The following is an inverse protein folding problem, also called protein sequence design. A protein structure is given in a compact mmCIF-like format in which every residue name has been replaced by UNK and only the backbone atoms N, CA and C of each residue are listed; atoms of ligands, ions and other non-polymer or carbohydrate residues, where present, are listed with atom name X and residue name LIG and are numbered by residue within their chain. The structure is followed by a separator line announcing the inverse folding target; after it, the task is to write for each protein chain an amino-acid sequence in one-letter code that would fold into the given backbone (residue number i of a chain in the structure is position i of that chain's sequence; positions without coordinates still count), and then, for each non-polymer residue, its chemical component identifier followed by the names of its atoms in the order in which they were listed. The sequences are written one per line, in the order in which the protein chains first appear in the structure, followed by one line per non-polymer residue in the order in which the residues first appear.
data_IF_307175076541
#
_entry.id   IF_307175076541
#
_cell.length_a   1.000
_cell.length_b   1.000
_cell.length_c   1.000
_cell.angle_alpha   90.00
_cell.angle_beta   90.00
_cell.angle_gamma   90.00
#
_symmetry.space_group_name_H-M   'P 1'
#
loop_
_entity.id
_entity.type
_entity.pdbx_description
1 polymer ?
#
# COMPACT_ATOMS: atom_id res chain seq x y z
N UNK A 1 -47.06 6.91 5.05
CA UNK A 1 -46.12 5.72 6.11
C UNK A 1 -44.75 5.36 5.49
N UNK A 2 -43.95 5.83 5.77
CA UNK A 2 -42.84 5.77 5.20
C UNK A 2 -42.04 4.58 6.37
N UNK A 3 -41.69 3.31 5.96
CA UNK A 3 -41.00 2.52 7.25
C UNK A 3 -39.43 2.57 6.98
N UNK A 4 -39.08 3.30 8.00
CA UNK A 4 -37.78 3.22 8.18
C UNK A 4 -37.58 1.71 8.54
N UNK A 5 -36.67 1.16 7.12
CA UNK A 5 -35.75 -0.31 7.53
C UNK A 5 -34.41 0.34 7.88
N UNK A 6 -34.08 0.53 9.06
CA UNK A 6 -32.88 0.40 9.59
C UNK A 6 -32.19 -1.12 9.47
N UNK A 7 -31.82 -1.12 8.17
CA UNK A 7 -31.03 -2.48 8.14
C UNK A 7 -29.48 -2.12 8.45
N UNK A 8 -28.81 -3.55 9.64
CA UNK A 8 -28.16 -2.75 10.24
C UNK A 8 -26.45 -2.54 8.45
N UNK A 9 -26.32 -1.64 8.44
CA UNK A 9 -25.99 -0.88 7.39
C UNK A 9 -24.34 -1.41 7.34
N UNK A 10 -23.67 -2.23 6.34
CA UNK A 10 -22.36 -3.33 6.80
C UNK A 10 -21.44 -2.27 6.33
N UNK A 11 -20.79 -2.19 7.40
CA UNK A 11 -19.81 -0.56 7.81
C UNK A 11 -18.81 -0.94 6.50
N UNK A 12 -18.51 -2.76 6.16
CA UNK A 12 -17.21 -2.90 5.16
C UNK A 12 -18.19 -2.50 3.56
N UNK A 13 -19.34 -2.28 3.65
CA UNK A 13 -20.38 -2.28 2.38
C UNK A 13 -19.92 -0.48 2.07
N UNK A 14 -20.37 0.47 3.04
CA UNK A 14 -19.58 1.92 3.51
C UNK A 14 -18.28 2.07 2.92
N UNK A 15 -17.41 1.31 3.54
CA UNK A 15 -16.04 1.46 3.52
C UNK A 15 -16.13 1.55 1.96
N UNK A 16 -16.52 0.42 1.05
CA UNK A 16 -16.31 0.41 -0.46
C UNK A 16 -16.42 1.57 -1.09
N UNK A 17 -17.70 2.42 -0.97
CA UNK A 17 -18.45 3.22 -1.03
C UNK A 17 -17.74 4.60 -0.71
N UNK A 18 -17.03 4.63 -0.06
CA UNK A 18 -16.06 5.88 0.31
C UNK A 18 -14.85 5.58 -0.05
N UNK A 19 -13.89 4.51 -0.63
CA UNK A 19 -13.08 4.01 -1.33
C UNK A 19 -13.14 4.44 -3.11
N UNK A 20 -14.47 4.20 -3.34
CA UNK A 20 -14.68 4.59 -4.67
C UNK A 20 -14.87 5.61 -5.15
N UNK A 21 -15.29 6.66 -3.88
CA UNK A 21 -15.68 8.07 -3.94
C UNK A 21 -14.12 9.22 -3.98
N UNK A 22 -13.30 8.37 -3.20
CA UNK A 22 -12.16 8.82 -2.76
C UNK A 22 -10.86 8.65 -4.06
N UNK A 23 -11.83 8.05 -5.48
CA UNK A 23 -11.09 6.98 -6.39
C UNK A 23 -9.99 6.68 -5.87
N UNK A 24 -9.88 5.39 -5.17
CA UNK A 24 -8.97 4.62 -4.72
C UNK A 24 -8.99 3.23 -5.60
N UNK A 25 -10.90 3.30 -5.20
CA UNK A 25 -10.78 1.73 -6.13
C UNK A 25 -12.21 2.83 -7.46
N UNK A 26 -11.94 1.93 -8.71
CA UNK A 26 -12.74 2.10 -9.99
C UNK A 26 -13.90 1.23 -9.54
N UNK A 27 -15.16 2.09 -10.43
CA UNK A 27 -16.38 1.70 -9.66
C UNK A 27 -16.88 0.10 -10.20
N UNK A 28 -15.75 -0.49 -11.36
CA UNK A 28 -15.70 -1.85 -11.92
C UNK A 28 -15.27 -3.04 -10.95
N UNK A 29 -13.80 -2.36 -10.09
CA UNK A 29 -13.28 -3.15 -9.22
C UNK A 29 -14.25 -3.29 -7.91
N UNK A 30 -14.80 -2.45 -7.39
CA UNK A 30 -16.14 -2.16 -6.40
C UNK A 30 -16.93 -2.92 -6.86
N UNK A 31 -17.51 -3.13 -7.52
CA UNK A 31 -18.95 -4.19 -8.41
C UNK A 31 -18.00 -5.49 -8.13
N UNK A 32 -17.07 -6.21 -8.63
CA UNK A 32 -16.72 -6.91 -8.74
C UNK A 32 -16.43 -7.41 -7.17
N UNK A 33 -15.37 -6.65 -5.99
CA UNK A 33 -15.58 -7.01 -4.79
C UNK A 33 -16.60 -7.38 -4.06
N UNK A 34 -17.80 -6.52 -4.37
CA UNK A 34 -18.79 -6.58 -3.64
C UNK A 34 -19.79 -7.89 -4.12
N UNK A 35 -19.58 -8.37 -5.31
CA UNK A 35 -20.19 -9.43 -5.61
C UNK A 35 -19.42 -10.97 -5.27
N UNK A 36 -17.91 -10.70 -5.05
CA UNK A 36 -17.63 -12.07 -4.22
C UNK A 36 -17.96 -11.83 -3.08
N UNK A 37 -17.82 -10.68 -2.36
CA UNK A 37 -18.23 -10.76 -0.63
C UNK A 37 -19.50 -11.17 -0.58
N UNK A 38 -20.79 -10.72 -1.11
CA UNK A 38 -21.80 -11.47 -1.03
C UNK A 38 -22.23 -12.66 -1.36
N UNK A 39 -21.29 -13.04 -2.31
CA UNK A 39 -21.34 -14.35 -2.66
C UNK A 39 -21.03 -15.95 -2.26
N UNK A 40 -19.93 -15.07 -1.76
CA UNK A 40 -18.64 -16.35 -1.52
C UNK A 40 -18.31 -16.05 0.14
N UNK A 41 -18.85 -15.11 0.63
CA UNK A 41 -18.79 -14.62 2.33
C UNK A 41 -16.85 -14.56 2.80
N UNK A 42 -16.44 -14.32 1.84
CA UNK A 42 -15.45 -14.07 2.59
C UNK A 42 -15.09 -12.73 2.99
N UNK A 43 -14.35 -13.07 4.04
CA UNK A 43 -13.62 -11.05 4.24
C UNK A 43 -13.61 -10.62 4.11
N UNK A 44 -13.77 -9.19 4.13
CA UNK A 44 -13.64 -8.25 3.15
C UNK A 44 -12.17 -7.32 2.69
N UNK A 45 -11.49 -7.45 3.87
CA UNK A 45 -10.35 -7.07 4.15
C UNK A 45 -9.15 -8.29 3.59
N UNK A 46 -9.61 -9.43 3.61
CA UNK A 46 -8.70 -10.44 2.61
C UNK A 46 -8.81 -10.64 1.13
N UNK A 47 -10.16 -9.75 0.90
CA UNK A 47 -10.60 -9.17 -0.74
C UNK A 47 -9.84 -7.78 -1.37
N UNK A 48 -9.74 -7.36 -0.47
CA UNK A 48 -9.08 -5.85 -0.54
C UNK A 48 -8.06 -5.91 -0.93
N UNK A 49 -7.07 -6.74 0.14
CA UNK A 49 -5.94 -6.97 0.19
C UNK A 49 -5.07 -7.68 -0.41
N UNK A 50 -5.36 -9.11 -0.92
CA UNK A 50 -5.30 -10.00 -1.27
C UNK A 50 -5.35 -9.75 -3.09
N UNK A 51 -6.54 -8.74 -3.48
CA UNK A 51 -6.31 -8.23 -4.97
C UNK A 51 -5.47 -7.39 -5.10
N UNK A 52 -4.75 -6.56 -3.84
CA UNK A 52 -3.42 -5.88 -4.26
C UNK A 52 -3.99 -4.32 -4.77
N UNK A 53 -5.01 -4.21 -4.82
CA UNK A 53 -5.97 -2.94 -4.87
C UNK A 53 -5.78 -1.63 -4.05
N UNK A 54 -5.66 -2.49 -2.63
CA UNK A 54 -5.62 -1.38 -1.40
C UNK A 54 -4.56 -2.13 -0.67
N UNK A 55 -3.20 -1.15 -0.11
CA UNK A 55 -2.68 -1.54 0.78
C UNK A 55 -2.91 -1.41 2.31
N UNK A 56 -2.18 -2.49 3.17
CA UNK A 56 -2.83 -2.12 4.65
C UNK A 56 -3.02 -1.41 5.58
N UNK A 57 -1.88 -0.48 4.85
CA UNK A 57 -2.08 1.11 5.50
C UNK A 57 -3.05 1.99 5.15
N UNK A 58 -3.54 1.43 3.82
CA UNK A 58 -4.28 2.18 3.29
C UNK A 58 -5.85 2.31 3.60
N UNK A 59 -6.27 0.60 4.10
CA UNK A 59 -7.27 0.05 4.67
C UNK A 59 -7.30 1.05 6.02
N UNK A 60 -6.34 0.65 6.76
CA UNK A 60 -6.27 0.98 8.15
C UNK A 60 -6.95 2.56 8.20
N UNK A 61 -6.02 3.17 7.73
CA UNK A 61 -6.65 4.64 7.26
C UNK A 61 -7.95 5.20 7.60
N UNK A 62 -8.41 4.39 6.61
CA UNK A 62 -10.17 4.61 6.12
C UNK A 62 -10.46 3.94 7.39
N UNK A 63 -10.50 2.97 7.64
CA UNK A 63 -10.82 2.34 9.21
C UNK A 63 -10.96 3.23 9.88
N UNK A 64 -10.10 4.16 10.25
CA UNK A 64 -9.62 5.03 11.21
C UNK A 64 -10.21 5.94 11.35
N UNK A 65 -10.54 6.80 10.14
CA UNK A 65 -11.75 7.34 9.80
C UNK A 65 -13.11 7.30 9.77
N UNK A 66 -13.25 5.91 9.36
CA UNK A 66 -14.85 5.98 9.36
C UNK A 66 -15.19 5.89 11.25
N UNK A 67 -14.38 4.99 12.00
CA UNK A 67 -14.43 4.61 13.45
C UNK A 67 -14.40 5.99 13.98
N UNK A 68 -13.94 7.56 13.78
CA UNK A 68 -13.34 8.58 14.37
C UNK A 68 -12.25 8.00 15.59
N UNK A 69 -11.29 7.26 14.95
CA UNK A 69 -9.94 6.85 15.53
C UNK A 69 -8.94 7.65 15.10
N UNK A 70 -8.44 8.76 16.19
CA UNK A 70 -7.30 9.89 15.43
C UNK A 70 -6.12 9.06 15.94
N UNK A 71 -5.85 7.89 16.32
CA UNK A 71 -4.61 7.25 16.92
C UNK A 71 -4.42 6.48 15.76
N UNK A 72 -2.97 7.61 14.93
CA UNK A 72 -1.38 6.95 14.24
C UNK A 72 -0.93 5.60 15.04
N UNK A 73 -0.88 4.45 14.73
CA UNK A 73 -0.28 3.54 14.55
C UNK A 73 0.42 2.47 13.29
N UNK A 74 1.37 2.25 13.82
CA UNK A 74 1.65 1.31 12.52
C UNK A 74 1.51 0.05 12.09
N UNK A 75 0.70 -0.22 11.79
CA UNK A 75 0.00 -1.84 11.46
C UNK A 75 0.67 -2.74 11.57
N UNK A 76 1.95 -2.37 11.27
CA UNK A 76 2.85 -3.29 10.78
C UNK A 76 3.86 -4.23 12.27
N UNK A 77 2.80 -2.99 13.16
CA UNK A 77 3.82 -3.04 15.01
C UNK A 77 3.28 -4.21 15.51
N UNK A 78 4.01 -5.00 15.68
CA UNK A 78 3.50 -6.10 16.66
C UNK A 78 3.58 -5.80 18.37
N UNK A 79 2.10 -6.62 18.79
CA UNK A 79 2.44 -6.56 20.64
C UNK A 79 3.37 -7.01 21.52
N UNK A 80 3.81 -5.77 22.28
CA UNK A 80 4.88 -6.66 22.98
C UNK A 80 4.42 -7.88 23.72
N UNK A 81 5.60 -8.40 24.34
CA UNK A 81 4.90 -9.54 25.41
C UNK A 81 4.40 -9.37 26.32
N UNK A 82 4.46 -8.42 27.14
CA UNK A 82 3.91 -7.47 28.51
C UNK A 82 2.56 -7.39 28.23
N UNK A 83 2.63 -6.62 26.83
CA UNK A 83 0.67 -6.26 26.47
C UNK A 83 0.10 -7.58 26.60
N UNK A 84 0.80 -8.84 25.61
CA UNK A 84 -0.01 -9.78 24.99
C UNK A 84 -0.25 -11.13 26.12
N UNK A 85 0.63 -10.78 27.48
CA UNK A 85 0.19 -11.38 28.84
C UNK A 85 -1.46 -10.84 29.11
N UNK A 86 -1.77 -9.64 29.02
CA UNK A 86 -2.51 -8.67 30.24
C UNK A 86 -3.64 -9.41 29.82
N UNK A 87 -4.30 -9.95 28.79
CA UNK A 87 -5.63 -10.98 28.42
C UNK A 87 -5.51 -12.03 28.18
N UNK A 88 -6.55 -13.22 28.43
CA UNK A 88 -5.86 -14.47 28.08
C UNK A 88 -6.39 -14.82 26.67
N UNK A 89 -6.76 -15.83 25.80
CA UNK A 89 -6.84 -15.88 24.19
C UNK A 89 -8.31 -15.72 24.19
N UNK A 90 -8.80 -16.34 25.25
CA UNK A 90 -10.04 -16.49 25.66
C UNK A 90 -11.10 -15.17 25.51
N UNK A 91 -10.17 -14.11 26.40
CA UNK A 91 -11.09 -13.21 26.45
C UNK A 91 -10.25 -11.89 25.07
N UNK A 92 -9.16 -12.00 25.07
CA UNK A 92 -8.78 -11.41 23.42
C UNK A 92 -9.95 -11.97 22.31
N UNK A 93 -10.54 -13.05 22.39
CA UNK A 93 -11.15 -13.59 21.17
C UNK A 93 -12.85 -13.09 21.48
N UNK A 94 -13.23 -12.98 22.57
CA UNK A 94 -14.27 -12.74 23.05
C UNK A 94 -14.85 -10.95 23.18
N UNK A 95 -13.41 -10.60 23.29
CA UNK A 95 -13.52 -9.08 23.33
C UNK A 95 -13.53 -8.78 21.56
N UNK A 96 -12.78 -9.46 20.32
CA UNK A 96 -12.48 -9.22 19.57
C UNK A 96 -10.99 -8.01 19.53
N UNK A 97 -10.35 -7.93 20.87
CA UNK A 97 -9.28 -7.01 21.14
C UNK A 97 -7.83 -7.45 21.65
N UNK A 98 -6.96 -7.32 21.47
CA UNK A 98 -5.67 -7.04 21.35
C UNK A 98 -4.59 -6.49 22.03
N UNK A 99 -4.32 -6.24 23.48
CA UNK A 99 -2.95 -4.97 24.03
C UNK A 99 -1.90 -4.85 23.03
N UNK A 100 -1.77 -3.93 22.20
CA UNK A 100 -0.75 -3.98 21.64
C UNK A 100 0.93 -3.57 21.99
N UNK A 101 0.73 -2.51 23.09
CA UNK A 101 1.75 -1.77 24.08
C UNK A 101 1.14 -1.19 25.64
N UNK A 102 2.23 -0.79 26.06
CA UNK A 102 1.79 -0.12 27.66
C UNK A 102 2.52 0.81 27.87
N UNK A 103 2.23 2.09 27.92
CA UNK A 103 3.05 3.68 27.85
C UNK A 103 2.38 4.18 28.76
N UNK A 104 3.29 4.66 30.14
CA UNK A 104 2.99 5.74 31.00
C UNK A 104 1.30 5.43 31.53
N UNK A 105 1.20 4.20 32.00
CA UNK A 105 -0.25 3.83 32.52
C UNK A 105 -1.65 4.03 31.78
N UNK A 106 -1.27 3.54 30.47
CA UNK A 106 -1.89 3.65 29.49
C UNK A 106 -1.96 2.46 28.35
N UNK A 107 -2.64 1.62 27.86
CA UNK A 107 -2.26 0.25 27.04
C UNK A 107 -3.32 0.81 25.70
N UNK A 108 -2.18 0.34 24.85
CA UNK A 108 -2.71 0.67 23.30
C UNK A 108 -3.41 -0.77 22.66
N UNK A 109 -4.60 -0.52 22.51
CA UNK A 109 -5.52 -2.36 22.07
C UNK A 109 -5.96 -2.13 20.82
N UNK A 110 -5.37 -3.03 20.04
CA UNK A 110 -6.04 -2.96 18.47
C UNK A 110 -7.25 -3.90 18.67
N UNK A 111 -8.52 -3.50 18.41
CA UNK A 111 -9.87 -3.75 18.07
C UNK A 111 -9.81 -4.11 16.79
N UNK A 112 -11.04 -5.17 16.74
CA UNK A 112 -11.59 -5.63 15.40
C UNK A 112 -13.11 -4.57 15.43
N UNK A 113 -13.63 -3.90 14.42
CA UNK A 113 -14.94 -2.83 14.52
C UNK A 113 -16.11 -3.88 14.37
N UNK A 114 -16.95 -3.66 15.31
CA UNK A 114 -17.23 -2.07 15.61
C UNK A 114 -17.01 -1.60 17.10
N UNK A 115 -15.95 -0.82 17.64
CA UNK A 115 -15.84 -0.24 19.15
C UNK A 115 -16.86 -0.27 19.79
N UNK A 116 -17.52 -1.23 21.14
CA UNK A 116 -18.09 -1.27 21.72
C UNK A 116 -17.48 -0.44 23.11
N UNK A 117 -18.38 0.31 23.43
CA UNK A 117 -17.68 0.93 25.08
C UNK A 117 -17.69 0.19 26.33
N UNK A 118 -18.45 -0.93 26.52
CA UNK A 118 -18.31 -2.15 27.50
C UNK A 118 -17.60 -2.93 27.16
N UNK A 119 -16.80 -3.16 25.60
CA UNK A 119 -15.79 -4.19 25.80
C UNK A 119 -14.13 -2.86 26.14
N UNK A 120 -14.03 -1.55 25.95
CA UNK A 120 -13.36 -0.62 26.46
C UNK A 120 -13.04 -0.64 28.25
N UNK A 121 -14.13 -0.55 28.37
CA UNK A 121 -14.31 -0.67 29.91
C UNK A 121 -14.25 -1.49 30.68
N UNK A 122 -14.69 -2.64 30.13
CA UNK A 122 -14.07 -4.28 30.66
C UNK A 122 -12.00 -4.29 30.53
N UNK A 123 -12.04 -4.14 29.59
CA UNK A 123 -10.18 -4.34 29.29
C UNK A 123 -9.86 -3.11 30.40
N UNK A 124 -9.97 -1.76 30.68
CA UNK A 124 -9.59 -0.56 31.24
C UNK A 124 -9.64 -1.45 32.95
N UNK A 125 -10.89 -2.20 33.35
CA UNK A 125 -10.94 -2.55 34.75
C UNK A 125 -10.42 -3.69 35.09
N UNK A 126 -10.07 -4.69 33.75
CA UNK A 126 -8.64 -5.75 33.71
C UNK A 126 -7.29 -5.42 34.32
N UNK A 127 -6.98 -3.88 33.29
CA UNK A 127 -5.96 -3.77 33.18
C UNK A 127 -5.58 -2.91 34.15
N UNK A 128 -6.46 -1.82 34.80
CA UNK A 128 -6.05 -0.70 35.33
C UNK A 128 -5.41 0.42 34.56
N UNK A 129 -5.24 0.38 33.39
CA UNK A 129 -4.74 1.48 32.64
C UNK A 129 -6.00 1.96 31.67
N UNK A 130 -5.72 3.29 31.28
CA UNK A 130 -6.50 3.95 30.37
C UNK A 130 -6.14 2.98 29.20
N UNK A 131 -7.07 2.85 28.35
CA UNK A 131 -7.13 2.62 27.32
C UNK A 131 -7.36 3.09 26.02
N UNK A 132 -6.65 3.23 25.48
CA UNK A 132 -6.11 3.82 24.22
C UNK A 132 -6.85 3.27 22.70
N UNK A 133 -7.79 2.83 21.91
CA UNK A 133 -8.59 1.61 21.05
C UNK A 133 -7.50 2.53 19.57
N UNK A 134 -7.08 1.46 19.44
CA UNK A 134 -6.81 1.26 17.68
C UNK A 134 -7.65 0.30 16.95
N UNK A 135 -8.08 0.46 16.00
CA UNK A 135 -8.85 -0.05 15.21
C UNK A 135 -8.07 -1.23 13.84
N UNK A 136 -8.37 -2.19 13.77
CA UNK A 136 -7.23 -3.48 13.04
C UNK A 136 -8.21 -3.73 11.82
N UNK A 137 -7.72 -4.57 10.83
CA UNK A 137 -8.36 -5.37 10.33
C UNK A 137 -8.38 -6.98 10.54
N UNK A 138 -9.59 -7.88 10.68
CA UNK A 138 -9.83 -9.02 10.95
C UNK A 138 -8.63 -10.29 10.71
N UNK A 139 -7.61 -9.90 9.38
CA UNK A 139 -6.86 -10.45 8.90
C UNK A 139 -5.90 -10.37 9.69
N UNK A 140 -5.23 -9.46 10.07
CA UNK A 140 -4.17 -8.65 10.51
C UNK A 140 -4.44 -9.04 12.66
N UNK A 141 -5.69 -9.40 12.78
CA UNK A 141 -6.14 -9.70 14.18
C UNK A 141 -5.50 -11.15 14.14
N UNK A 142 -6.17 -11.71 13.58
CA UNK A 142 -5.93 -13.24 12.85
C UNK A 142 -4.72 -13.64 13.44
N UNK A 143 -3.82 -13.13 12.17
CA UNK A 143 -2.69 -12.88 11.88
C UNK A 143 -1.91 -12.49 13.33
N UNK A 144 -1.89 -11.89 13.97
CA UNK A 144 -1.18 -11.28 15.51
C UNK A 144 -1.35 -13.05 16.54
N UNK A 145 -3.12 -13.26 16.33
CA UNK A 145 -3.10 -14.49 17.13
C UNK A 145 -2.39 -15.67 16.61
N UNK A 146 -2.10 -15.74 15.65
CA UNK A 146 -1.32 -16.73 14.97
C UNK A 146 0.08 -16.75 15.70
N UNK A 147 0.40 -15.56 15.53
CA UNK A 147 1.64 -15.54 15.76
C UNK A 147 2.02 -15.49 17.32
N UNK A 148 1.22 -15.30 18.35
CA UNK A 148 1.45 -14.75 19.66
C UNK A 148 0.70 -15.42 20.63
N UNK A 149 -0.46 -16.32 20.03
CA UNK A 149 -0.79 -17.12 20.74
C UNK A 149 -1.33 -18.62 20.06
N UNK A 150 -0.88 -18.72 19.23
CA UNK A 150 -0.74 -20.31 18.24
C UNK A 150 -1.62 -20.65 17.66
N UNK A 151 -3.49 -19.81 17.78
CA UNK A 151 -4.47 -19.76 17.29
C UNK A 151 -4.71 -20.15 16.11
N UNK A 152 -5.00 -21.45 15.37
CA UNK A 152 -5.33 -21.48 14.17
C UNK A 152 -5.79 -20.59 13.08
N UNK A 153 -5.26 -20.34 12.14
CA UNK A 153 -5.60 -19.07 11.27
C UNK A 153 -6.00 -20.60 9.72
N UNK A 154 -7.35 -19.71 8.94
CA UNK A 154 -7.18 -20.14 7.85
C UNK A 154 -6.27 -20.19 6.81
N UNK A 155 -6.09 -21.12 5.89
CA UNK A 155 -5.41 -21.19 4.86
C UNK A 155 -4.92 -20.44 3.42
N UNK A 156 -6.34 -19.88 3.55
CA UNK A 156 -6.49 -18.36 2.62
C UNK A 156 -6.25 -17.02 2.85
N UNK A 157 -6.47 -16.86 4.68
CA UNK A 157 -6.58 -15.77 5.46
C UNK A 157 -4.82 -15.76 5.92
N UNK A 158 -4.18 -16.94 5.69
CA UNK A 158 -2.75 -17.16 6.12
C UNK A 158 -1.98 -16.99 4.69
N UNK A 159 -2.11 -17.11 3.69
CA UNK A 159 -1.50 -17.54 2.62
C UNK A 159 -1.75 -15.79 2.23
N UNK A 160 -2.56 -14.63 2.03
CA UNK A 160 -2.84 -13.27 2.00
C UNK A 160 -2.25 -13.01 2.94
N UNK A 161 -2.38 -12.95 3.87
CA UNK A 161 -1.18 -12.23 5.56
C UNK A 161 0.07 -12.39 5.11
N UNK A 162 0.79 -13.60 4.73
CA UNK A 162 2.16 -13.73 4.53
C UNK A 162 2.04 -13.15 3.09
N UNK A 163 1.38 -12.97 2.30
CA UNK A 163 1.69 -12.12 0.60
C UNK A 163 1.97 -10.49 1.09
N UNK A 164 1.01 -10.16 2.16
CA UNK A 164 0.94 -8.56 2.40
C UNK A 164 1.49 -8.55 3.71
N UNK A 165 1.80 -9.27 4.16
CA UNK A 165 2.74 -8.99 5.65
C UNK A 165 4.29 -9.49 5.93
N UNK A 166 4.43 -10.18 4.98
CA UNK A 166 6.03 -11.17 4.48
C UNK A 166 6.84 -9.69 4.52
N UNK A 167 6.95 -8.56 4.27
CA UNK A 167 7.98 -7.79 4.32
C UNK A 167 8.54 -7.24 5.55
N UNK A 168 7.98 -7.68 6.67
CA UNK A 168 8.51 -7.62 8.13
C UNK A 168 8.49 -8.95 8.87
N UNK A 169 10.00 -9.45 8.57
CA UNK A 169 10.34 -10.19 9.94
C UNK A 169 10.60 -9.06 10.86
N UNK A 170 9.93 -9.81 12.04
CA UNK A 170 10.26 -8.69 13.30
C UNK A 170 11.74 -8.84 13.53
N UNK A 171 12.20 -7.67 13.85
CA UNK A 171 13.60 -8.35 14.37
C UNK A 171 14.15 -8.95 15.31
N UNK A 172 14.32 -10.36 15.11
CA UNK A 172 14.60 -11.80 16.18
C UNK A 172 15.70 -11.13 17.46
N UNK A 173 15.91 -10.18 17.06
CA UNK A 173 17.14 -9.63 18.35
C UNK A 173 16.16 -9.02 19.64
N UNK A 174 14.70 -8.77 19.76
CA UNK A 174 14.35 -8.53 21.09
C UNK A 174 13.60 -9.57 21.86
N UNK A 175 13.24 -10.96 21.21
CA UNK A 175 12.51 -11.86 21.90
C UNK A 175 13.62 -12.39 22.67
N UNK A 176 14.35 -12.03 23.69
CA UNK A 176 14.62 -13.05 24.98
C UNK A 176 13.63 -13.22 25.85
N UNK A 177 13.00 -14.21 25.44
CA UNK A 177 11.77 -14.52 26.68
C UNK A 177 12.26 -14.34 28.12
N UNK A 178 11.47 -13.45 29.02
CA UNK A 178 11.73 -13.32 30.34
C UNK A 178 11.76 -14.49 31.27
N UNK A 179 12.48 -14.67 31.95
CA UNK A 179 13.04 -16.42 32.45
C UNK A 179 11.89 -16.95 33.84
N UNK A 180 10.75 -16.43 33.68
CA UNK A 180 10.23 -16.39 34.51
C UNK A 180 8.04 -15.90 34.05
N UNK A 181 7.96 -16.92 33.39
CA UNK A 181 6.63 -17.44 32.90
C UNK A 181 6.07 -18.08 34.60
N UNK A 182 5.12 -18.26 35.19
CA UNK A 182 4.45 -18.82 36.03
C UNK A 182 4.09 -19.97 35.93
N UNK A 183 4.79 -20.79 36.96
CA UNK A 183 4.57 -22.38 36.14
C UNK A 183 3.15 -22.63 37.13
N UNK A 184 2.55 -23.22 36.31
CA UNK A 184 1.52 -24.18 36.62
C UNK A 184 1.28 -25.47 37.60
N UNK A 185 1.55 -25.63 38.35
CA UNK A 185 1.62 -26.77 39.60
C UNK A 185 1.17 -28.04 38.98
N UNK A 186 0.24 -27.85 38.00
CA UNK A 186 -0.83 -28.79 37.77
C UNK A 186 0.02 -29.50 36.16
N UNK A 187 0.94 -29.01 35.53
CA UNK A 187 1.85 -29.80 34.38
C UNK A 187 3.30 -30.26 35.40
N UNK A 188 3.46 -31.63 35.12
CA UNK A 188 4.09 -32.07 35.25
C UNK A 188 5.42 -32.29 34.34
N UNK A 189 6.99 -32.82 34.70
CA UNK A 189 7.63 -32.46 33.91
C UNK A 189 7.53 -33.21 33.06
N UNK A 190 7.39 -32.74 31.56
CA UNK A 190 7.34 -33.24 30.34
C UNK A 190 8.87 -33.61 29.80
N UNK A 191 8.86 -35.15 30.38
CA UNK A 191 10.35 -35.61 29.90
C UNK A 191 10.52 -35.83 28.01
N UNK A 192 11.81 -35.39 27.67
CA UNK A 192 12.15 -34.84 26.18
C UNK A 192 11.36 -36.43 25.59
N UNK A 193 10.36 -36.14 24.98
CA UNK A 193 9.91 -38.17 24.45
C UNK A 193 11.25 -37.51 22.71
N UNK A 194 11.89 -38.50 23.03
CA UNK A 194 12.70 -38.84 21.70
C UNK A 194 12.12 -38.86 20.51
N UNK A 195 12.75 -38.25 19.67
CA UNK A 195 11.98 -38.21 17.93
C UNK A 195 11.16 -40.01 17.80
N UNK A 196 11.64 -40.97 18.13
CA UNK A 196 11.68 -42.35 17.89
C UNK A 196 9.98 -42.76 19.26
N UNK A 197 10.00 -42.09 19.57
CA UNK A 197 8.51 -42.47 20.94
C UNK A 197 7.00 -41.61 20.37
N UNK A 198 7.71 -40.39 19.16
CA UNK A 198 6.62 -39.68 19.07
C UNK A 198 5.36 -40.61 18.49
N UNK A 199 4.01 -40.95 19.21
CA UNK A 199 2.99 -41.77 18.63
C UNK A 199 2.03 -41.33 17.22
N UNK A 200 2.55 -39.56 17.05
CA UNK A 200 2.48 -39.30 16.17
C UNK A 200 3.58 -38.90 14.90
N UNK A 201 4.05 -39.74 14.57
CA UNK A 201 5.25 -39.61 13.72
C UNK A 201 4.93 -40.51 12.32
N UNK A 202 3.89 -39.52 11.34
CA UNK A 202 4.11 -40.32 10.21
C UNK A 202 4.46 -41.11 8.96
N UNK A 203 5.63 -41.21 9.32
CA UNK A 203 6.82 -41.93 9.35
C UNK A 203 6.58 -43.43 8.96
N UNK A 204 6.55 -44.12 10.12
CA UNK A 204 6.08 -45.22 11.00
C UNK A 204 4.68 -45.96 10.69
N UNK A 205 3.44 -45.28 10.36
CA UNK A 205 2.33 -45.87 9.86
C UNK A 205 2.39 -46.64 8.69
N UNK A 206 1.75 -47.74 9.10
CA UNK A 206 1.22 -48.79 7.71
C UNK A 206 0.56 -48.67 7.00
N UNK A 207 1.01 -47.63 6.39
CA UNK A 207 -0.23 -47.33 4.53
C UNK A 207 -0.57 -48.56 4.15
N UNK A 208 -1.90 -49.11 4.56
CA UNK A 208 -2.90 -49.64 4.05
C UNK A 208 -3.47 -49.31 2.26
N UNK A 209 -2.94 -50.13 1.39
CA UNK A 209 -3.35 -49.52 0.36
C UNK A 209 -4.28 -49.92 -0.67
N UNK A 210 -5.29 -48.95 -0.02
CA UNK A 210 -7.06 -48.65 -0.45
C UNK A 210 -7.67 -47.16 -1.00
N UNK A 211 -6.11 -46.23 -1.48
CA UNK A 211 -6.23 -45.55 -1.92
C UNK A 211 -6.97 -45.12 -3.51
N UNK A 212 -6.50 -46.40 -4.37
CA UNK A 212 -7.18 -46.32 -6.21
C UNK A 212 -8.80 -46.42 -5.56
N UNK A 213 -9.27 -47.31 -5.05
CA UNK A 213 -10.54 -47.78 -5.05
C UNK A 213 -11.54 -46.11 -4.76
N UNK A 214 -11.27 -45.56 -3.84
CA UNK A 214 -11.81 -44.24 -4.03
C UNK A 214 -12.08 -43.17 -4.72
N UNK A 215 -10.92 -42.78 -5.43
CA UNK A 215 -11.02 -42.12 -6.81
C UNK A 215 -11.22 -42.61 -8.17
N UNK A 216 -11.95 -44.00 -8.12
CA UNK A 216 -12.67 -44.72 -9.22
C UNK A 216 -13.55 -43.93 -9.36
N UNK A 217 -14.55 -44.34 -8.13
CA UNK A 217 -16.20 -44.23 -7.83
C UNK A 217 -16.79 -42.40 -7.75
N UNK A 218 -15.29 -41.68 -7.44
CA UNK A 218 -15.66 -40.14 -7.56
C UNK A 218 -15.54 -39.34 -9.26
N UNK A 219 -14.93 -40.31 -10.02
CA UNK A 219 -14.61 -40.06 -11.15
C UNK A 219 -15.76 -40.83 -12.22
N UNK A 220 -16.44 -41.58 -12.00
CA UNK A 220 -17.87 -42.18 -11.95
C UNK A 220 -19.21 -41.60 -12.01
N UNK A 221 -19.10 -40.81 -10.60
CA UNK A 221 -19.82 -40.13 -10.60
C UNK A 221 -19.98 -38.38 -11.27
N UNK A 222 -18.96 -38.16 -11.36
CA UNK A 222 -18.61 -36.79 -12.09
C UNK A 222 -18.95 -36.91 -13.52
N UNK A 223 -18.88 -38.33 -14.01
CA UNK A 223 -19.15 -38.33 -16.06
C UNK A 223 -20.43 -37.95 -16.07
N UNK A 224 -21.14 -38.81 -14.87
CA UNK A 224 -22.52 -38.33 -15.17
C UNK A 224 -23.74 -37.39 -15.13
N UNK A 225 -22.75 -36.31 -14.06
CA UNK A 225 -23.52 -35.24 -13.93
C UNK A 225 -23.13 -34.24 -15.33
N UNK A 226 -21.78 -34.55 -16.20
CA UNK A 226 -21.92 -33.80 -17.82
C UNK A 226 -22.38 -33.95 -18.63
N UNK A 227 -23.07 -35.52 -18.77
CA UNK A 227 -23.71 -36.06 -19.67
C UNK A 227 -25.32 -35.29 -20.27
N UNK A 228 -25.55 -34.53 -18.98
CA UNK A 228 -27.52 -34.79 -18.70
C UNK A 228 -27.96 -33.49 -18.89
N UNK A 229 -26.85 -32.09 -18.63
CA UNK A 229 -27.34 -30.81 -18.60
C UNK A 229 -26.62 -29.63 -19.37
N UNK A 230 -27.12 -29.80 -20.28
CA UNK A 230 -26.87 -28.79 -21.72
C UNK A 230 -27.65 -28.70 -22.66
N UNK A 231 -28.59 -27.83 -22.74
CA UNK A 231 -29.47 -26.99 -23.68
C UNK A 231 -28.75 -25.99 -24.74
N UNK A 232 -27.88 -26.41 -25.61
CA UNK A 232 -27.37 -25.77 -27.21
C UNK A 232 -28.59 -24.48 -27.19
N UNK A 233 -27.75 -23.04 -27.03
CA UNK A 233 -27.62 -21.84 -28.19
C UNK A 233 -26.91 -21.40 -28.98
N UNK A 234 -26.51 -22.16 -29.68
CA UNK A 234 -25.87 -21.43 -31.35
C UNK A 234 -26.22 -22.63 -32.31
N UNK A 235 -27.27 -22.17 -33.06
CA UNK A 235 -26.73 -21.56 -34.22
C UNK A 235 -28.20 -20.62 -34.67
N UNK A 236 -28.16 -19.46 -35.41
CA UNK A 236 -28.60 -19.01 -36.97
C UNK A 236 -28.58 -17.52 -36.63
N UNK A 237 -27.65 -16.80 -37.18
CA UNK A 237 -27.27 -16.04 -38.83
C UNK A 237 -26.01 -15.31 -39.27
N UNK A 238 -25.71 -16.20 -40.23
CA UNK A 238 -24.22 -15.26 -41.11
C UNK A 238 -24.95 -13.77 -41.40
N UNK A 239 -23.96 -13.15 -41.70
CA UNK A 239 -24.34 -11.73 -42.58
C UNK A 239 -24.94 -10.62 -42.35
N UNK A 240 -23.88 -10.08 -41.65
CA UNK A 240 -23.14 -8.69 -42.65
C UNK A 240 -22.42 -7.80 -42.46
N UNK A 241 -21.35 -7.96 -43.72
CA UNK A 241 -20.09 -7.44 -43.68
C UNK A 241 -20.23 -5.90 -43.71
N UNK A 242 -19.24 -5.15 -42.70
CA UNK A 242 -19.04 -4.03 -43.67
C UNK A 242 -18.22 -2.91 -42.45
N UNK A 243 -17.10 -2.32 -42.32
CA UNK A 243 -15.84 -2.18 -42.84
C UNK A 243 -15.09 -2.66 -41.70
N UNK A 244 -13.72 -3.30 -41.60
CA UNK A 244 -12.64 -3.35 -40.61
C UNK A 244 -11.72 -1.97 -40.94
N UNK A 245 -12.16 -1.21 -39.83
CA UNK A 245 -11.37 0.04 -39.60
C UNK A 245 -10.14 -0.38 -39.11
N UNK A 246 -8.80 -0.59 -39.53
CA UNK A 246 -7.20 -0.75 -38.63
C UNK A 246 -7.35 -0.42 -37.36
N UNK A 247 -7.21 -1.51 -36.76
CA UNK A 247 -7.14 -1.43 -35.22
C UNK A 247 -5.61 -1.80 -35.47
N UNK A 248 -5.32 -0.35 -35.48
CA UNK A 248 -3.28 -0.07 -35.26
C UNK A 248 -3.22 -1.03 -33.85
N UNK A 249 -2.02 -1.78 -34.45
CA UNK A 249 -1.57 -2.74 -33.47
C UNK A 249 -0.78 -1.95 -32.42
N UNK A 250 -0.68 -0.44 -32.50
CA UNK A 250 -0.25 0.64 -31.32
C UNK A 250 -1.22 0.36 -29.85
N UNK A 251 -2.34 -0.24 -30.22
CA UNK A 251 -2.80 -0.09 -28.53
C UNK A 251 -2.79 -0.78 -27.63
N UNK A 252 -2.00 -1.85 -27.50
CA UNK A 252 -2.05 -2.76 -26.51
C UNK A 252 -0.40 -2.36 -25.94
N UNK A 253 -0.06 -1.24 -25.18
CA UNK A 253 0.54 -0.67 -24.03
C UNK A 253 -0.04 0.41 -23.91
N UNK A 254 -0.86 -0.04 -22.72
CA UNK A 254 -1.80 1.04 -21.65
C UNK A 254 -0.41 1.37 -21.30
N UNK A 255 -0.39 2.99 -21.42
CA UNK A 255 1.32 3.23 -20.73
C UNK A 255 0.94 3.60 -19.20
N UNK A 256 1.40 3.12 -18.33
CA UNK A 256 2.13 3.29 -16.88
C UNK A 256 2.92 4.97 -16.85
N UNK A 257 2.09 5.67 -18.02
CA UNK A 257 2.92 6.84 -17.73
C UNK A 257 2.22 8.48 -16.75
N UNK A 258 2.65 9.39 -16.74
CA UNK A 258 1.86 10.56 -16.05
C UNK A 258 0.11 10.56 -16.35
N UNK A 259 -0.78 11.02 -15.75
CA UNK A 259 -1.95 11.08 -15.86
C UNK A 259 -1.90 11.37 -17.38
N UNK A 260 -3.14 11.15 -18.01
CA UNK A 260 -3.94 11.32 -18.83
C UNK A 260 -3.66 12.82 -19.64
N UNK A 261 -4.46 13.94 -18.73
CA UNK A 261 -4.76 15.08 -18.89
C UNK A 261 -3.32 15.93 -19.25
N UNK A 262 -2.05 15.59 -18.74
CA UNK A 262 -1.01 16.52 -19.66
C UNK A 262 -0.35 15.91 -20.70
N UNK A 263 -0.54 16.90 -21.68
CA UNK A 263 0.21 17.01 -23.30
C UNK A 263 1.56 16.68 -22.96
N UNK A 264 2.34 15.83 -23.27
CA UNK A 264 3.39 15.36 -23.88
C UNK A 264 4.41 16.95 -24.61
N UNK A 265 5.51 17.21 -24.00
CA UNK A 265 6.25 18.70 -24.49
C UNK A 265 6.82 18.41 -25.70
N UNK A 266 6.72 19.17 -26.28
CA UNK A 266 6.95 19.53 -27.58
C UNK A 266 8.49 20.34 -27.64
N UNK A 267 9.72 20.09 -27.86
CA UNK A 267 10.69 20.93 -27.23
C UNK A 267 10.74 22.25 -28.05
N UNK A 268 10.29 22.58 -29.21
CA UNK A 268 9.78 23.80 -29.86
C UNK A 268 9.35 24.98 -29.42
N UNK A 269 8.28 24.41 -28.72
CA UNK A 269 7.21 24.94 -27.82
C UNK A 269 7.45 24.93 -26.59
N UNK A 270 8.63 25.15 -26.34
CA UNK A 270 9.33 25.72 -25.19
C UNK A 270 9.09 27.15 -24.49
N UNK A 271 9.58 27.70 -25.64
CA UNK A 271 9.81 29.25 -25.65
C UNK A 271 8.34 29.98 -25.24
N UNK A 272 7.32 29.48 -26.04
CA UNK A 272 5.69 29.91 -25.62
C UNK A 272 5.23 29.22 -24.44
N UNK A 273 5.27 28.14 -24.41
CA UNK A 273 4.97 27.73 -22.40
C UNK A 273 5.74 28.70 -21.55
N UNK A 274 7.17 28.19 -21.24
CA UNK A 274 7.48 29.63 -21.14
C UNK A 274 7.30 31.21 -20.74
N UNK A 275 6.49 31.77 -21.82
CA UNK A 275 6.38 32.65 -21.76
C UNK A 275 5.21 33.72 -21.15
N UNK A 276 4.29 32.03 -21.23
CA UNK A 276 3.03 32.22 -20.64
C UNK A 276 2.90 32.00 -18.54
N UNK A 277 4.24 31.64 -18.69
CA UNK A 277 4.42 31.41 -16.79
C UNK A 277 4.10 33.23 -16.25
N UNK A 278 3.13 33.10 -15.44
CA UNK A 278 2.71 34.59 -14.97
C UNK A 278 3.30 34.28 -13.37
N UNK A 279 3.27 33.29 -12.72
CA UNK A 279 3.38 32.78 -11.28
C UNK A 279 4.50 31.83 -10.68
N UNK A 280 4.91 31.36 -10.04
CA UNK A 280 5.86 30.82 -9.64
C UNK A 280 4.45 29.06 -9.68
N UNK A 281 3.66 29.42 -9.28
CA UNK A 281 2.53 28.41 -9.22
C UNK A 281 2.50 27.12 -10.76
N UNK A 282 2.96 27.90 -11.63
CA UNK A 282 2.53 27.69 -13.15
C UNK A 282 4.10 26.79 -13.70
N UNK A 283 5.02 27.24 -13.45
CA UNK A 283 6.49 26.25 -13.27
C UNK A 283 6.08 24.95 -13.23
N UNK A 284 5.53 24.14 -12.46
CA UNK A 284 5.53 22.53 -12.24
C UNK A 284 4.74 22.45 -13.30
N UNK A 285 4.03 22.42 -14.39
CA UNK A 285 3.10 22.35 -15.31
C UNK A 285 4.14 22.61 -16.80
N UNK A 286 5.36 23.10 -16.36
CA UNK A 286 6.35 22.77 -17.65
C UNK A 286 7.00 21.24 -17.14
N UNK A 287 7.17 20.93 -16.25
CA UNK A 287 8.37 19.59 -15.66
C UNK A 287 6.84 18.43 -16.07
N UNK A 288 5.59 18.57 -15.74
CA UNK A 288 4.24 17.75 -15.98
C UNK A 288 4.78 17.73 -17.16
N UNK A 289 4.52 18.54 -18.41
CA UNK A 289 4.07 18.49 -19.48
C UNK A 289 5.53 17.73 -19.92
N UNK A 290 6.95 17.79 -19.80
CA UNK A 290 7.89 16.97 -19.98
C UNK A 290 7.86 15.13 -19.39
N UNK A 291 7.68 15.14 -17.99
CA UNK A 291 7.15 14.22 -17.40
C UNK A 291 6.13 13.07 -18.24
N UNK A 292 5.48 13.80 -19.06
CA UNK A 292 4.39 12.86 -19.89
C UNK A 292 4.62 12.77 -21.20
N UNK A 293 6.49 12.65 -21.45
CA UNK A 293 6.94 12.07 -22.54
C UNK A 293 7.42 10.63 -22.63
N UNK A 294 8.45 10.39 -21.30
CA UNK A 294 8.78 9.40 -20.74
C UNK A 294 8.96 8.93 -19.60
N UNK A 295 8.22 9.90 -18.53
CA UNK A 295 8.43 9.54 -16.58
C UNK A 295 7.23 8.63 -16.58
N UNK A 296 7.47 7.94 -15.71
CA UNK A 296 6.44 7.69 -14.65
C UNK A 296 6.05 8.41 -13.29
N UNK A 297 6.52 9.22 -13.24
CA UNK A 297 6.20 10.39 -12.08
C UNK A 297 7.60 11.60 -12.48
N UNK A 298 6.65 12.75 -11.81
CA UNK A 298 7.69 14.15 -11.56
C UNK A 298 7.22 14.69 -10.92
N UNK A 299 8.46 14.68 -9.84
CA UNK A 299 7.51 15.98 -8.27
C UNK A 299 9.15 16.71 -8.39
N UNK A 300 9.17 17.96 -7.75
CA UNK A 300 9.43 19.43 -7.56
C UNK A 300 9.28 19.60 -6.04
N UNK A 301 10.70 20.09 -5.86
CA UNK A 301 11.11 20.28 -4.21
C UNK A 301 11.72 21.67 -4.71
N UNK A 302 11.39 22.90 -3.18
CA UNK A 302 11.94 23.69 -3.11
C UNK A 302 13.04 23.89 -2.20
N UNK A 303 13.87 24.75 -2.23
CA UNK A 303 15.09 25.08 -2.17
C UNK A 303 15.39 26.33 -1.07
N UNK A 304 15.33 26.11 0.17
CA UNK A 304 15.36 27.22 1.29
C UNK A 304 16.01 26.79 1.88
N UNK A 305 17.09 27.83 2.25
CA UNK A 305 18.12 28.00 3.87
C UNK A 305 18.85 26.59 4.01
N UNK A 306 19.45 26.15 2.93
CA UNK A 306 20.36 24.84 2.91
C UNK A 306 19.34 23.26 3.46
N UNK A 307 18.04 23.12 2.86
CA UNK A 307 17.23 22.31 2.89
C UNK A 307 15.93 22.40 1.51
N UNK A 308 16.45 21.20 1.12
CA UNK A 308 15.18 20.76 -0.28
C UNK A 308 13.67 20.10 0.75
N UNK A 309 12.79 20.62 0.45
CA UNK A 309 11.46 20.80 0.88
C UNK A 309 10.71 20.31 -0.58
N UNK A 310 9.95 19.14 -0.40
CA UNK A 310 8.83 18.63 -1.25
C UNK A 310 7.80 19.87 -1.33
N UNK A 311 7.26 19.86 -2.63
CA UNK A 311 6.01 20.94 -3.03
C UNK A 311 5.08 20.33 -3.75
N UNK A 312 5.53 19.49 -5.20
CA UNK A 312 4.50 19.14 -5.71
C UNK A 312 4.85 17.84 -6.58
N UNK A 313 4.24 17.49 -7.09
CA UNK A 313 4.30 16.07 -8.01
C UNK A 313 3.08 15.71 -8.82
N UNK A 314 3.43 15.07 -10.17
CA UNK A 314 2.34 14.06 -10.50
C UNK A 314 2.78 13.35 -10.97
N UNK A 315 1.77 12.11 -11.68
CA UNK A 315 2.08 10.78 -11.92
C UNK A 315 2.07 9.76 -10.91
N UNK A 316 2.40 8.33 -11.48
CA UNK A 316 1.92 7.23 -10.59
C UNK A 316 2.72 7.41 -9.13
N UNK A 317 1.85 7.08 -8.56
CA UNK A 317 2.21 6.84 -7.03
C UNK A 317 2.85 8.24 -6.30
N UNK A 318 2.64 8.98 -6.68
CA UNK A 318 3.00 10.05 -6.38
C UNK A 318 1.70 11.09 -5.62
N UNK A 319 1.95 12.04 -4.57
CA UNK A 319 0.52 12.45 -3.77
C UNK A 319 1.07 13.93 -3.32
N UNK A 320 0.91 14.88 -4.05
CA UNK A 320 1.69 16.46 -3.51
C UNK A 320 1.75 16.56 -2.21
N UNK A 321 0.34 15.92 -1.58
CA UNK A 321 0.14 16.39 0.10
C UNK A 321 1.41 15.35 0.78
N UNK A 322 1.52 14.38 0.36
CA UNK A 322 2.47 13.65 0.95
C UNK A 322 4.39 13.91 0.67
N UNK A 323 4.27 14.88 -0.33
CA UNK A 323 5.88 14.99 -0.56
C UNK A 323 6.14 16.76 -0.15
N UNK A 324 5.20 17.55 0.55
CA UNK A 324 5.31 18.54 1.50
C UNK A 324 5.94 18.29 2.96
N UNK A 325 5.61 16.56 3.03
CA UNK A 325 6.32 16.76 3.91
C UNK A 325 7.90 16.15 4.11
N UNK A 326 8.13 15.85 3.00
CA UNK A 326 9.33 15.61 2.62
C UNK A 326 10.62 16.98 2.96
N UNK A 327 11.67 16.88 3.81
CA UNK A 327 12.46 17.70 4.20
C UNK A 327 13.61 17.27 4.15
N UNK A 328 14.67 17.35 3.25
CA UNK A 328 16.06 17.11 3.19
C UNK A 328 16.91 17.82 3.21
N UNK A 329 18.68 17.73 4.07
CA UNK A 329 19.61 18.76 3.89
C UNK A 329 20.18 18.63 2.85
N UNK A 330 20.46 19.50 1.92
CA UNK A 330 21.05 19.54 0.43
C UNK A 330 22.52 19.40 0.72
N UNK A 331 23.14 18.77 1.72
CA UNK A 331 24.31 18.61 1.90
C UNK A 331 24.18 16.75 2.17
N UNK A 332 23.33 16.55 2.76
CA UNK A 332 23.50 14.63 3.44
C UNK A 332 22.73 14.09 2.43
N UNK A 333 23.77 12.57 1.90
CA UNK A 333 23.99 11.31 2.08
C UNK A 333 22.17 11.17 1.16
N UNK A 334 21.73 11.90 0.06
CA UNK A 334 20.55 11.74 -0.74
C UNK A 334 20.63 11.97 -2.01
N UNK A 335 19.62 10.89 -2.42
CA UNK A 335 20.02 11.52 -4.26
C UNK A 335 19.20 12.74 -4.52
N UNK A 336 18.78 13.26 -3.92
CA UNK A 336 18.23 15.12 -3.86
C UNK A 336 19.64 16.10 -3.52
N UNK A 337 20.34 15.32 -2.47
CA UNK A 337 21.32 16.14 -2.17
C UNK A 337 22.55 16.29 -3.44
N UNK A 338 22.59 14.68 -3.82
CA UNK A 338 23.06 14.09 -5.11
C UNK A 338 22.59 15.33 -6.42
N UNK A 339 21.54 15.68 -6.68
CA UNK A 339 21.25 16.13 -7.82
C UNK A 339 21.31 17.74 -7.38
N UNK A 340 21.51 18.69 -6.54
CA UNK A 340 21.70 19.55 -6.21
C UNK A 340 23.25 19.77 -6.14
N UNK A 341 24.07 19.02 -5.79
CA UNK A 341 25.69 18.83 -5.89
C UNK A 341 26.05 18.99 -7.75
N UNK A 342 25.28 18.04 -8.05
CA UNK A 342 25.63 17.79 -9.71
C UNK A 342 25.15 18.44 -10.56
N UNK A 343 24.25 18.98 -10.48
CA UNK A 343 23.14 19.94 -11.12
C UNK A 343 22.22 18.91 -12.27
N UNK A 344 22.54 17.27 -12.11
CA UNK A 344 21.60 16.88 -12.98
C UNK A 344 22.10 15.45 -12.06
N UNK A 345 21.21 14.19 -12.08
CA UNK A 345 21.32 13.16 -11.35
C UNK A 345 21.06 11.97 -12.74
N UNK A 346 21.53 10.97 -13.19
CA UNK A 346 20.54 9.75 -13.58
C UNK A 346 21.28 8.65 -12.85
N UNK A 347 20.25 7.48 -12.70
CA UNK A 347 20.36 6.56 -12.09
C UNK A 347 19.84 6.02 -11.18
N UNK A 348 20.06 4.92 -9.95
CA UNK A 348 19.60 4.11 -9.34
C UNK A 348 19.97 5.03 -7.35
N UNK A 349 18.72 5.04 -6.52
CA UNK A 349 19.17 5.83 -5.69
C UNK A 349 19.90 5.02 -4.54
N UNK A 350 21.00 5.31 -4.24
CA UNK A 350 22.01 4.72 -2.96
C UNK A 350 21.18 3.64 -1.94
N UNK A 351 21.36 3.13 -1.45
CA UNK A 351 20.62 1.84 -0.84
C UNK A 351 20.69 2.56 0.59
N UNK A 352 19.97 3.41 0.84
CA UNK A 352 19.81 3.80 2.42
C UNK A 352 18.46 3.91 3.06
N UNK A 353 18.28 3.90 4.47
CA UNK A 353 16.75 4.12 4.57
C UNK A 353 16.42 5.32 4.55
N UNK A 354 17.03 6.71 4.34
CA UNK A 354 16.27 7.93 3.84
C UNK A 354 16.05 7.76 2.16
N UNK A 355 16.71 7.33 2.10
CA UNK A 355 16.40 7.32 0.19
C UNK A 355 15.54 6.18 0.32
N UNK A 356 15.61 5.35 0.58
CA UNK A 356 13.99 4.14 0.73
C UNK A 356 12.88 4.76 1.24
N UNK A 357 13.21 5.66 2.22
CA UNK A 357 12.03 6.46 2.29
C UNK A 357 11.26 7.75 1.42
N UNK A 358 12.26 7.95 1.05
CA UNK A 358 11.91 9.34 -0.14
C UNK A 358 11.04 8.62 -1.31
N UNK A 359 11.76 7.61 -1.99
CA UNK A 359 11.82 6.91 -3.19
C UNK A 359 10.14 6.80 -2.61
N UNK A 360 9.21 6.19 -1.24
CA UNK A 360 8.35 5.20 -1.12
C UNK A 360 7.37 6.46 -1.61
N UNK A 361 7.45 8.37 -1.39
CA UNK A 361 6.98 9.25 -1.20
C UNK A 361 6.77 9.27 -2.56
N UNK A 362 7.77 9.46 -3.18
CA UNK A 362 7.65 9.48 -5.00
C UNK A 362 6.48 8.33 -5.69
N UNK A 363 6.44 7.61 -4.95
CA UNK A 363 5.75 6.06 -5.39
C UNK A 363 6.69 5.70 -6.24
N UNK A 364 8.19 5.81 -5.85
CA UNK A 364 9.09 4.56 -6.57
C UNK A 364 10.29 3.49 -5.80
N UNK A 365 10.55 2.78 -6.52
CA UNK A 365 11.29 1.81 -5.62
C UNK A 365 12.92 1.92 -5.87
N UNK A 366 13.40 1.21 -5.04
CA UNK A 366 15.07 1.21 -5.00
C UNK A 366 15.52 0.89 -6.29
N UNK A 367 14.88 -0.08 -7.19
CA UNK A 367 15.35 -0.08 -8.75
C UNK A 367 15.22 0.29 -9.55
N UNK A 368 13.99 1.63 -9.21
CA UNK A 368 14.17 2.09 -10.40
C UNK A 368 15.14 3.29 -10.72
N UNK A 369 14.81 3.59 -11.91
CA UNK A 369 15.85 4.71 -12.91
C UNK A 369 15.30 5.74 -12.33
N UNK A 370 16.00 7.34 -10.95
CA UNK A 370 15.51 8.29 -11.21
C UNK A 370 16.38 9.14 -12.18
N UNK A 371 15.73 9.74 -12.86
CA UNK A 371 16.52 11.51 -13.77
C UNK A 371 15.95 12.35 -12.75
N UNK A 372 17.11 13.16 -12.16
CA UNK A 372 17.08 14.69 -11.80
C UNK A 372 17.60 15.69 -11.62
N UNK A 373 16.85 17.08 -11.95
CA UNK A 373 17.89 18.58 -12.26
C UNK A 373 17.50 19.50 -11.24
N UNK A 374 18.32 20.41 -10.88
CA UNK A 374 18.45 21.28 -10.18
C UNK A 374 18.34 22.46 -11.19
N UNK A 375 17.35 23.53 -10.62
CA UNK A 375 17.18 25.07 -10.73
C UNK A 375 18.25 25.90 -10.30
N UNK A 376 18.87 26.62 -10.40
CA UNK A 376 19.91 27.45 -9.99
C UNK A 376 19.75 28.73 -10.18
N UNK A 377 19.95 29.45 -9.33
CA UNK A 377 19.61 31.17 -9.52
C UNK A 377 21.46 31.44 -8.64
N UNK A 378 22.22 32.44 -9.73
CA UNK A 378 23.52 32.51 -9.50
C UNK A 378 24.28 31.60 -8.45
N UNK A 379 24.39 30.35 -8.74
CA UNK A 379 24.90 29.02 -7.94
C UNK A 379 23.78 28.69 -7.24
N UNK A 380 23.08 29.28 -6.06
CA UNK A 380 22.25 28.80 -5.43
C UNK A 380 21.00 28.16 -5.87
N UNK A 381 20.72 26.58 -5.18
CA UNK A 381 19.49 25.99 -6.03
C UNK A 381 17.95 26.36 -5.15
N UNK A 382 17.78 26.76 -5.95
CA UNK A 382 16.07 27.39 -5.83
C UNK A 382 15.20 25.89 -5.59
N UNK A 383 15.42 25.05 -6.78
CA UNK A 383 14.51 23.84 -7.23
C UNK A 383 15.04 22.75 -7.51
N UNK A 384 14.05 21.32 -7.30
CA UNK A 384 14.84 20.29 -7.59
C UNK A 384 13.68 19.78 -8.08
N UNK A 385 13.79 19.41 -9.29
CA UNK A 385 13.06 18.12 -9.90
C UNK A 385 13.46 16.28 -10.04
N UNK A 386 12.94 15.59 -9.84
CA UNK A 386 12.78 14.31 -9.24
C UNK A 386 11.78 14.00 -10.36
N UNK A 387 12.60 13.09 -11.58
CA UNK A 387 11.43 12.06 -12.15
C UNK A 387 11.64 10.95 -12.30
N UNK A 388 10.78 9.67 -12.28
CA UNK A 388 11.05 8.51 -12.22
C UNK A 388 10.42 8.17 -13.35
N UNK A 389 11.46 7.03 -14.43
CA UNK A 389 11.48 6.64 -15.46
C UNK A 389 10.56 5.40 -15.61
N UNK A 390 10.05 5.05 -16.69
CA UNK A 390 9.01 4.32 -16.78
C UNK A 390 10.11 3.03 -17.71
N UNK A 391 9.48 1.81 -17.91
CA UNK A 391 10.47 0.66 -17.34
C UNK A 391 11.37 0.41 -18.83
N UNK A 392 11.80 1.47 -19.64
CA UNK A 392 12.32 1.25 -20.53
C UNK A 392 13.05 2.51 -21.33
N UNK A 393 12.53 3.85 -21.17
CA UNK A 393 13.41 5.04 -22.22
C UNK A 393 13.47 6.19 -21.48
N UNK A 394 14.82 6.24 -20.99
CA UNK A 394 14.90 7.53 -21.15
C UNK A 394 16.36 7.47 -22.03
N UNK A 395 16.13 8.07 -23.21
CA UNK A 395 17.50 8.02 -23.79
C UNK A 395 18.35 9.23 -23.08
N UNK A 396 19.44 9.91 -23.80
CA UNK A 396 20.48 11.00 -24.07
C UNK A 396 19.83 12.19 -24.02
N UNK A 397 18.63 12.13 -24.63
CA UNK A 397 17.84 13.28 -25.34
C UNK A 397 16.43 13.52 -24.06
N UNK A 398 16.55 13.04 -23.29
CA UNK A 398 15.56 13.58 -22.61
C UNK A 398 16.27 14.27 -21.27
N UNK A 399 17.70 13.82 -21.06
CA UNK A 399 18.44 14.23 -19.73
C UNK A 399 18.73 15.73 -20.72
N UNK A 400 19.40 15.80 -21.61
CA UNK A 400 19.54 17.47 -22.59
C UNK A 400 18.18 18.30 -22.04
N UNK A 401 16.97 17.62 -22.79
CA UNK A 401 16.11 18.15 -22.50
C UNK A 401 15.99 18.77 -21.07
N UNK A 402 15.51 17.38 -20.26
CA UNK A 402 15.88 18.15 -18.76
C UNK A 402 16.15 19.39 -18.29
N UNK A 403 17.59 19.12 -18.52
CA UNK A 403 19.01 20.17 -18.44
C UNK A 403 18.10 21.83 -19.40
N UNK A 404 17.77 21.19 -20.37
CA UNK A 404 17.12 23.12 -20.85
C UNK A 404 16.28 23.24 -20.28
N UNK A 405 15.30 22.40 -19.65
CA UNK A 405 14.04 23.01 -18.77
C UNK A 405 14.58 23.70 -17.58
N UNK A 406 15.42 23.38 -17.09
CA UNK A 406 16.16 23.70 -15.83
C UNK A 406 16.40 24.90 -15.92
N UNK A 407 17.22 25.21 -17.17
CA UNK A 407 17.82 26.80 -17.14
C UNK A 407 17.17 27.53 -17.69
N UNK A 408 15.78 27.49 -18.43
CA UNK A 408 14.53 28.04 -19.01
C UNK A 408 13.56 28.75 -17.49
N UNK A 409 13.76 27.44 -16.80
CA UNK A 409 12.84 27.70 -15.41
C UNK A 409 13.74 28.65 -14.31
N UNK A 410 15.20 28.19 -14.68
CA UNK A 410 15.72 29.17 -13.97
C UNK A 410 15.50 30.78 -13.88
N UNK A 411 15.42 30.80 -15.50
CA UNK A 411 15.24 32.06 -16.43
C UNK A 411 13.86 32.84 -16.03
N UNK A 412 12.99 31.95 -16.13
CA UNK A 412 11.47 32.17 -15.47
C UNK A 412 11.17 32.86 -13.79
N UNK A 413 12.18 31.89 -13.03
CA UNK A 413 12.58 32.55 -11.27
C UNK A 413 12.78 33.76 -11.44
N UNK A 414 13.96 34.37 -12.01
CA UNK A 414 14.44 35.12 -12.11
C UNK A 414 13.65 36.68 -12.36
N UNK A 415 12.90 36.16 -13.51
CA UNK A 415 12.42 37.29 -14.24
C UNK A 415 11.03 37.42 -13.30
N UNK A 416 10.10 36.54 -12.31
CA UNK A 416 9.61 36.43 -11.39
C UNK A 416 9.95 36.77 -9.99
N UNK A 417 11.44 37.23 -9.50
CA UNK A 417 11.74 37.59 -8.69
C UNK A 417 11.90 39.08 -9.15
N UNK A 418 12.37 39.59 -10.40
CA UNK A 418 12.67 40.73 -10.27
C UNK A 418 10.94 41.23 -10.58
N UNK A 419 10.63 41.16 -11.11
CA UNK A 419 8.79 41.72 -10.97
C UNK A 419 8.36 42.35 -9.54
N UNK A 420 8.18 41.14 -8.87
CA UNK A 420 8.41 41.12 -7.36
C UNK A 420 9.03 42.40 -6.38
N UNK A 421 10.60 42.62 -7.05
CA UNK A 421 11.16 43.36 -6.16
C UNK A 421 10.85 45.10 -6.75
N UNK A 422 10.07 45.26 -7.97
CA UNK A 422 9.98 46.48 -8.59
C UNK A 422 8.57 47.12 -8.55
N UNK A 423 7.46 45.87 -7.84
CA UNK A 423 6.32 45.67 -7.40
C UNK A 423 6.87 46.57 -5.65
#
# INVERSE_FOLDING_TARGET
MSTNTNEPMDLWLSLLSILEKDGILLPSQTDVIRRIYKGLGQSMDVLLLGSGLISERTLQNYLQKLYGVNTMFDPFEFPTPEACAMLTVAEVMQLNAIPQKTENGSVSVLIIPPIDPGQLEWIRARTQMFVVPLVTTPLRFHYILNHCHNVPMDETERKTAMSVLEQLEPQEDRFVRPANVLYDPYSGPVEDISDDDDPLNLRNLPIMDRTHEVLDIFREELAGIIEHDLPSYMEATTSDALPESEIDPAATVASRRLDAAWKALDPAKIPELAAGIESREDIPSLFYSFGARAMRSVSLFTCTEGFAMGWTGAGLGVFPHRLEGIIVPEDRGTFIADIIQNNLFLGKAAPSVVNRRILQLLGADPEDILVGGAILLKERPVMVVVCVLDDEVAGPDEVQLLQELCQVAASIVLKLVRAKKAS
#
